data_IF_241877785614
#
_entry.id   IF_241877785614
#
_cell.length_a   1.000
_cell.length_b   1.000
_cell.length_c   1.000
_cell.angle_alpha   90.00
_cell.angle_beta   90.00
_cell.angle_gamma   90.00
#
_symmetry.space_group_name_H-M   'P 1'
#
loop_
_entity.id
_entity.type
_entity.pdbx_description
1 polymer ?
#
# COMPACT_ATOMS: atom_id res chain seq x y z
N UNK A 1 -13.57 20.91 -13.78
CA UNK A 1 -13.77 19.31 -14.01
C UNK A 1 -13.39 17.78 -13.91
N UNK A 2 -13.87 16.94 -13.61
CA UNK A 2 -13.19 15.39 -13.79
C UNK A 2 -12.18 15.15 -14.16
N UNK A 3 -11.44 15.72 -15.24
CA UNK A 3 -10.28 14.68 -15.84
C UNK A 3 -9.26 15.23 -14.77
N UNK A 4 -9.37 16.36 -13.84
CA UNK A 4 -7.74 16.73 -12.89
C UNK A 4 -8.28 15.42 -12.10
N UNK A 5 -8.96 15.55 -11.71
CA UNK A 5 -9.17 14.78 -9.79
C UNK A 5 -9.07 13.07 -11.01
N UNK A 6 -9.50 13.15 -11.95
CA UNK A 6 -9.52 11.13 -12.05
C UNK A 6 -8.28 11.33 -12.27
N UNK A 7 -7.31 11.34 -12.81
CA UNK A 7 -5.82 11.63 -13.07
C UNK A 7 -5.19 11.14 -11.71
N UNK A 8 -5.50 12.41 -10.97
CA UNK A 8 -4.86 12.33 -9.50
C UNK A 8 -5.24 11.22 -8.80
N UNK A 9 -6.37 10.72 -8.80
CA UNK A 9 -6.72 9.38 -8.29
C UNK A 9 -6.52 8.09 -8.61
N UNK A 10 -6.04 8.06 -10.17
CA UNK A 10 -5.88 7.02 -10.73
C UNK A 10 -4.02 6.56 -10.31
N UNK A 11 -3.06 7.81 -10.15
CA UNK A 11 -1.60 7.87 -9.37
C UNK A 11 -1.99 7.29 -7.62
N UNK A 12 -2.95 8.02 -7.53
CA UNK A 12 -2.93 7.37 -5.52
C UNK A 12 -3.47 6.03 -5.93
N UNK A 13 -4.50 5.37 -6.54
CA UNK A 13 -4.64 4.30 -7.03
C UNK A 13 -3.98 3.10 -7.17
N UNK A 14 -2.68 3.56 -7.75
CA UNK A 14 -1.95 2.67 -8.47
C UNK A 14 -0.70 2.48 -7.21
N UNK A 15 -0.64 3.73 -7.13
CA UNK A 15 0.23 3.59 -5.66
C UNK A 15 -0.31 3.08 -4.39
N UNK A 16 -0.88 3.32 -4.55
CA UNK A 16 -1.72 2.36 -2.89
C UNK A 16 -1.64 0.66 -3.22
N UNK A 17 -2.09 0.25 -4.48
CA UNK A 17 -1.77 -0.81 -5.16
C UNK A 17 -0.43 -1.36 -5.16
N UNK A 18 0.37 -0.68 -5.49
CA UNK A 18 1.92 -0.97 -5.61
C UNK A 18 2.61 -1.44 -4.17
N UNK A 19 2.03 -0.64 -3.12
CA UNK A 19 2.68 -0.43 -1.43
C UNK A 19 1.95 -1.90 -1.22
N UNK A 20 0.44 -2.33 -1.29
CA UNK A 20 0.16 -2.96 -0.85
C UNK A 20 0.77 -4.37 -1.44
N UNK A 21 1.07 -4.49 -2.69
CA UNK A 21 1.25 -5.83 -3.51
C UNK A 21 3.16 -6.06 -3.05
N UNK A 22 3.99 -4.95 -2.61
CA UNK A 22 4.79 -4.88 -2.03
C UNK A 22 4.58 -5.48 -0.67
N UNK A 23 3.62 -5.33 0.30
CA UNK A 23 3.66 -5.69 1.60
C UNK A 23 3.56 -7.35 1.44
N UNK A 24 2.77 -7.78 0.58
CA UNK A 24 2.22 -8.98 0.33
C UNK A 24 3.10 -10.02 0.06
N UNK A 25 4.43 -9.48 -0.98
CA UNK A 25 5.21 -9.83 -1.61
C UNK A 25 6.33 -10.38 0.10
N UNK A 26 6.47 -9.28 1.10
CA UNK A 26 7.43 -9.42 1.75
C UNK A 26 7.19 -10.22 2.60
N UNK A 27 5.46 -10.74 3.44
CA UNK A 27 5.11 -11.28 4.08
C UNK A 27 4.96 -12.63 3.41
N UNK A 28 4.59 -12.66 2.09
CA UNK A 28 4.86 -13.79 1.82
C UNK A 28 6.47 -14.58 1.91
N UNK A 29 7.38 -14.00 1.68
CA UNK A 29 8.70 -14.58 1.70
C UNK A 29 9.10 -14.57 3.37
N UNK A 30 8.30 -13.97 4.09
CA UNK A 30 8.35 -14.85 5.80
C UNK A 30 7.63 -15.86 5.91
N UNK A 31 7.01 -16.24 4.81
CA UNK A 31 6.23 -17.42 4.81
C UNK A 31 4.71 -17.50 5.73
N UNK A 32 4.18 -16.12 5.89
CA UNK A 32 3.31 -15.58 6.70
C UNK A 32 1.79 -15.86 5.38
N UNK A 33 1.02 -16.16 6.28
CA UNK A 33 -0.27 -16.38 5.37
C UNK A 33 -1.84 -15.11 4.99
N UNK A 34 -1.37 -14.53 6.02
CA UNK A 34 -2.17 -13.30 5.71
C UNK A 34 -1.12 -12.09 6.45
N UNK A 35 -1.63 -10.93 5.74
CA UNK A 35 -1.29 -9.51 6.87
C UNK A 35 -2.67 -8.79 7.52
N UNK A 36 -2.25 -8.62 8.45
CA UNK A 36 -3.63 -8.09 9.43
C UNK A 36 -3.24 -6.25 9.91
N UNK A 37 -4.10 -5.64 10.09
CA UNK A 37 -3.75 -4.51 10.99
C UNK A 37 -3.19 -3.55 9.97
N UNK A 38 -3.44 -3.41 8.55
CA UNK A 38 -3.20 -2.68 7.42
C UNK A 38 -3.42 -1.36 8.04
N UNK A 39 -1.92 -0.52 7.32
CA UNK A 39 -2.26 0.93 7.62
C UNK A 39 -1.77 1.49 6.13
N UNK A 40 -1.94 2.39 5.51
CA UNK A 40 -1.60 2.83 4.21
C UNK A 40 -1.25 4.75 4.79
N UNK A 41 -0.08 5.02 4.59
CA UNK A 41 -0.03 6.60 4.94
C UNK A 41 0.77 7.07 3.62
N UNK A 42 0.38 8.30 3.62
CA UNK A 42 0.70 8.98 2.10
C UNK A 42 1.27 10.16 3.00
N UNK A 43 2.59 10.77 1.89
CA UNK A 43 3.69 11.89 2.52
C UNK A 43 3.24 11.88 1.19
N UNK A 44 3.50 13.65 0.72
CA UNK A 44 3.91 14.69 -0.04
C UNK A 44 5.20 14.82 -0.24
N UNK A 45 5.88 14.82 -0.86
CA UNK A 45 7.65 15.74 0.02
C UNK A 45 7.54 16.83 -1.34
N UNK A 46 8.94 17.48 -1.13
CA UNK A 46 9.31 18.50 -1.23
C UNK A 46 8.07 19.55 -1.21
N UNK A 47 7.86 20.59 -2.64
CA UNK A 47 6.52 21.47 -2.86
C UNK A 47 5.39 20.64 -3.53
N UNK A 48 5.45 19.06 -3.35
CA UNK A 48 3.84 18.71 -3.59
C UNK A 48 4.10 17.72 -5.07
N UNK A 49 5.43 18.07 -5.37
CA UNK A 49 5.86 17.19 -6.23
C UNK A 49 6.03 15.65 -6.34
N UNK A 50 6.34 15.68 -5.48
CA UNK A 50 6.66 13.81 -5.20
C UNK A 50 5.25 12.93 -4.05
N UNK A 51 4.75 12.48 -4.18
CA UNK A 51 4.27 11.53 -3.11
C UNK A 51 4.49 10.10 -2.70
N UNK A 52 4.49 10.10 -1.70
CA UNK A 52 5.32 8.55 -1.03
C UNK A 52 3.80 7.46 -0.54
N UNK A 53 3.98 6.74 -1.04
CA UNK A 53 2.89 6.00 -0.07
C UNK A 53 3.58 4.60 0.69
N UNK A 54 3.08 4.68 1.47
CA UNK A 54 3.53 3.19 2.41
C UNK A 54 2.90 2.27 2.44
N UNK A 55 2.85 0.93 2.90
CA UNK A 55 2.05 0.25 3.74
C UNK A 55 2.42 -0.25 4.85
N UNK A 56 1.81 -0.76 5.79
CA UNK A 56 2.63 -1.50 7.02
C UNK A 56 1.47 -2.27 7.55
N UNK A 57 1.70 -3.62 7.95
CA UNK A 57 0.70 -4.55 8.70
C UNK A 57 1.44 -5.16 9.32
N UNK A 58 0.53 -6.14 10.12
CA UNK A 58 1.57 -7.10 10.90
C UNK A 58 1.17 -9.09 9.98
N UNK A 59 1.95 -9.34 9.70
CA UNK A 59 2.00 -10.87 9.09
C UNK A 59 1.92 -11.69 9.93
N UNK A 60 1.09 -12.97 9.50
CA UNK A 60 0.69 -13.53 10.35
C UNK A 60 0.58 -15.00 9.72
N UNK A 61 0.68 -15.77 10.46
CA UNK A 61 0.81 -17.64 10.28
C UNK A 61 -0.72 -17.82 10.87
N UNK A 62 -1.41 -18.79 9.96
CA UNK A 62 -2.92 -19.15 9.94
C UNK A 62 -2.39 -20.59 10.60
N UNK A 63 -2.64 -21.30 11.82
CA UNK A 63 -2.73 -22.26 12.03
C UNK A 63 -4.14 -23.31 11.73
N UNK A 64 -3.90 -24.56 11.48
CA UNK A 64 -5.01 -25.24 10.95
C UNK A 64 -5.28 -25.74 12.17
N UNK A 65 -6.53 -26.21 12.63
CA UNK A 65 -7.31 -26.85 13.91
C UNK A 65 -7.15 -28.01 13.74
#
# INVERSE_FOLDING_TARGET
MGGRSEGYEQELTQARSEALAELEQRAAALGAHAVVGVDIDYEVLGQGNMLMVTASGTAVTLEQA
#
